data_IF_877209169070
#
_entry.id   IF_877209169070
#
_cell.length_a   1.000
_cell.length_b   1.000
_cell.length_c   1.000
_cell.angle_alpha   90.00
_cell.angle_beta   90.00
_cell.angle_gamma   90.00
#
_symmetry.space_group_name_H-M   'P 1'
#
loop_
_entity.id
_entity.type
_entity.pdbx_description
1 polymer ?
#
# COMPACT_ATOMS: atom_id res chain seq x y z
N UNK A 1 47.65 -3.00 -18.38
CA UNK A 1 46.25 -1.81 -19.22
C UNK A 1 45.34 -1.92 -19.29
N UNK A 2 44.94 -2.87 -19.85
CA UNK A 2 43.51 -3.10 -21.01
C UNK A 2 43.06 -3.28 -19.09
N UNK A 3 43.05 -4.50 -18.58
CA UNK A 3 42.80 -5.28 -17.21
C UNK A 3 42.52 -4.32 -16.26
N UNK A 4 43.35 -3.38 -16.12
CA UNK A 4 43.41 -2.72 -15.28
C UNK A 4 41.84 -1.42 -15.40
N UNK A 5 41.73 -1.14 -16.31
CA UNK A 5 40.78 -0.16 -17.03
C UNK A 5 39.32 -0.67 -17.21
N UNK A 6 39.08 -1.61 -17.55
CA UNK A 6 38.13 -2.99 -17.17
C UNK A 6 37.56 -2.57 -16.07
N UNK A 7 38.38 -3.23 -15.26
CA UNK A 7 37.97 -3.47 -13.62
C UNK A 7 37.58 -2.16 -13.37
N UNK A 8 38.33 -1.20 -13.62
CA UNK A 8 37.77 0.56 -13.34
C UNK A 8 36.20 0.67 -13.85
N UNK A 9 36.03 0.54 -15.13
CA UNK A 9 34.82 0.65 -15.89
C UNK A 9 33.86 -0.08 -15.15
N UNK A 10 34.11 -1.30 -14.72
CA UNK A 10 32.99 -2.38 -14.01
C UNK A 10 32.88 -1.53 -12.83
N UNK A 11 34.04 -0.34 -11.73
CA UNK A 11 33.78 -0.49 -10.64
C UNK A 11 32.79 1.02 -10.97
N UNK A 12 32.97 1.59 -11.89
CA UNK A 12 31.83 2.76 -12.33
C UNK A 12 30.60 2.59 -12.05
N UNK A 13 30.22 0.99 -12.96
CA UNK A 13 28.89 0.69 -13.75
C UNK A 13 28.17 0.51 -12.31
N UNK A 14 28.95 -0.50 -10.99
CA UNK A 14 28.29 -1.22 -9.94
C UNK A 14 28.03 0.38 -8.94
N UNK A 15 28.89 0.98 -9.11
CA UNK A 15 28.38 2.26 -8.20
C UNK A 15 27.32 2.73 -8.93
N UNK A 16 27.31 2.95 -10.07
CA UNK A 16 26.05 3.52 -10.67
C UNK A 16 24.97 2.69 -10.15
N UNK A 17 25.33 1.70 -10.92
CA UNK A 17 23.80 0.45 -10.19
C UNK A 17 23.22 0.55 -8.65
N UNK A 18 23.91 0.60 -7.98
CA UNK A 18 24.26 0.80 -6.89
C UNK A 18 23.30 2.24 -6.10
N UNK A 19 24.00 3.47 -6.65
CA UNK A 19 23.06 4.75 -6.06
C UNK A 19 21.97 5.24 -6.67
N UNK A 20 21.82 4.39 -8.09
CA UNK A 20 20.86 5.04 -9.07
C UNK A 20 19.47 3.58 -9.08
N UNK A 21 19.83 2.56 -8.70
CA UNK A 21 18.41 1.82 -8.75
C UNK A 21 18.56 0.54 -7.57
N UNK A 22 19.65 0.36 -7.03
CA UNK A 22 19.70 -0.78 -5.77
C UNK A 22 19.02 0.55 -4.81
N UNK A 23 19.03 1.77 -4.64
CA UNK A 23 19.20 3.07 -3.36
C UNK A 23 17.86 3.19 -3.78
N UNK A 24 17.46 3.78 -4.89
CA UNK A 24 16.06 3.84 -4.86
C UNK A 24 15.11 3.00 -4.75
N UNK A 25 15.28 1.27 -5.26
CA UNK A 25 14.64 0.10 -4.83
C UNK A 25 14.40 0.26 -2.71
N UNK A 26 16.04 0.40 -2.60
CA UNK A 26 15.58 0.19 -0.69
C UNK A 26 14.95 1.50 -0.39
N UNK A 27 15.19 2.91 -0.64
CA UNK A 27 14.51 4.15 -0.33
C UNK A 27 12.85 3.92 -0.59
N UNK A 28 12.36 3.13 -1.53
CA UNK A 28 10.95 2.91 -1.58
C UNK A 28 10.75 2.00 -0.58
N UNK A 29 11.31 0.45 -0.56
CA UNK A 29 11.04 -0.79 0.71
C UNK A 29 11.04 0.00 1.98
N UNK A 30 11.97 1.14 2.08
CA UNK A 30 12.06 1.72 3.66
C UNK A 30 10.71 2.72 3.42
N UNK A 31 10.18 3.45 2.65
CA UNK A 31 8.85 4.19 2.56
C UNK A 31 7.62 3.66 2.61
N UNK A 32 7.62 2.10 1.89
CA UNK A 32 6.57 1.23 2.07
C UNK A 32 6.66 0.69 3.30
N UNK A 33 7.18 0.46 4.54
CA UNK A 33 7.38 -0.06 5.54
C UNK A 33 7.13 0.98 6.34
N UNK A 34 7.47 2.48 6.30
CA UNK A 34 6.88 3.49 7.43
C UNK A 34 5.70 3.90 6.79
N UNK A 35 5.09 3.39 5.49
CA UNK A 35 3.79 4.03 5.42
C UNK A 35 2.92 2.90 6.09
N UNK A 36 3.32 1.38 6.11
CA UNK A 36 2.37 0.23 6.70
C UNK A 36 2.57 0.31 8.16
N UNK A 37 3.39 0.79 9.19
CA UNK A 37 3.65 1.50 10.29
C UNK A 37 2.59 2.16 11.22
N UNK A 38 2.43 3.45 10.25
CA UNK A 38 1.65 4.56 10.19
C UNK A 38 -0.05 4.00 9.90
N UNK A 39 -0.32 3.15 8.68
CA UNK A 39 -1.48 2.59 8.56
C UNK A 39 -1.86 1.77 10.05
N UNK A 40 -0.86 0.58 10.34
CA UNK A 40 -1.16 -0.48 11.38
C UNK A 40 -1.23 0.69 12.70
N UNK A 41 -0.58 1.94 12.75
CA UNK A 41 -1.08 3.13 14.13
C UNK A 41 -2.55 3.28 13.99
N UNK A 42 -3.06 3.82 12.84
CA UNK A 42 -4.09 4.01 12.92
C UNK A 42 -5.56 3.35 12.69
N UNK A 43 -5.05 2.01 12.31
CA UNK A 43 -5.98 0.55 12.29
C UNK A 43 -5.87 0.41 13.93
N UNK A 44 -4.88 0.48 14.88
CA UNK A 44 -4.70 -0.16 15.93
C UNK A 44 -5.30 1.19 17.10
N UNK A 45 -6.25 2.38 16.54
CA UNK A 45 -6.68 3.35 17.13
C UNK A 45 -8.24 2.91 17.39
N UNK A 46 -8.67 1.97 16.16
CA UNK A 46 -9.63 2.11 15.32
C UNK A 46 -10.10 0.40 16.04
N UNK A 47 -11.06 0.02 17.27
CA UNK A 47 -11.86 -0.53 18.01
C UNK A 47 -12.48 -1.31 16.85
N UNK A 48 -12.92 -2.34 15.97
CA UNK A 48 -13.36 -2.82 15.36
C UNK A 48 -14.12 -4.42 16.22
N UNK A 49 -14.91 -3.96 17.38
CA UNK A 49 -15.53 -4.76 18.02
C UNK A 49 -14.14 -5.84 19.03
N UNK A 50 -14.20 -6.85 18.83
CA UNK A 50 -12.98 -7.98 19.39
C UNK A 50 -11.59 -7.74 18.16
N UNK A 51 -11.87 -7.28 17.20
CA UNK A 51 -10.43 -7.89 15.88
C UNK A 51 -10.28 -6.38 15.89
N UNK A 52 -8.44 -6.32 15.63
CA UNK A 52 -7.46 -5.19 15.16
C UNK A 52 -7.06 -5.89 13.96
N UNK A 53 -6.79 -4.69 13.19
CA UNK A 53 -6.39 -5.27 11.59
C UNK A 53 -4.88 -4.79 11.67
N UNK A 54 -4.18 -5.50 10.85
CA UNK A 54 -2.47 -5.59 10.52
C UNK A 54 -1.77 -5.76 9.16
N UNK A 55 -1.31 -4.56 8.45
CA UNK A 55 -0.48 -4.99 7.55
C UNK A 55 0.67 -5.52 7.67
N UNK A 56 1.04 -6.83 7.24
CA UNK A 56 2.84 -7.53 7.25
C UNK A 56 3.06 -7.06 6.40
N UNK A 57 4.35 -6.63 5.73
CA UNK A 57 5.30 -6.11 4.65
C UNK A 57 6.62 -7.32 4.87
N UNK A 58 6.69 -8.33 4.24
CA UNK A 58 7.65 -9.65 4.18
C UNK A 58 8.60 -9.70 2.87
N UNK A 59 9.14 -10.35 3.00
CA UNK A 59 10.38 -11.04 1.69
C UNK A 59 9.27 -11.60 0.89
N UNK A 60 9.92 -11.23 -0.64
CA UNK A 60 9.03 -12.08 -1.86
C UNK A 60 9.02 -13.37 -1.60
N UNK A 61 7.93 -14.42 -1.35
CA UNK A 61 8.15 -15.52 -1.40
C UNK A 61 8.41 -16.58 -2.69
N UNK A 62 8.87 -15.25 -3.59
CA UNK A 62 9.10 -15.75 -4.95
C UNK A 62 10.97 -15.93 -5.52
N UNK A 63 11.04 -15.95 -6.41
CA UNK A 63 12.59 -15.77 -6.44
C UNK A 63 13.45 -14.55 -6.33
N UNK A 64 12.76 -13.81 -6.20
CA UNK A 64 13.08 -11.90 -6.06
C UNK A 64 12.89 -11.54 -4.49
N UNK A 65 12.46 -12.30 -3.97
CA UNK A 65 13.04 -12.60 -1.82
C UNK A 65 14.41 -12.59 -1.66
N UNK A 66 14.95 -13.35 -2.74
CA UNK A 66 16.26 -13.99 -2.06
C UNK A 66 17.20 -12.23 -2.25
N UNK A 67 16.35 -11.61 -2.63
CA UNK A 67 17.56 -10.31 -2.59
C UNK A 67 16.70 -9.34 -1.55
N UNK A 68 16.30 -9.75 -0.95
CA UNK A 68 16.06 -8.76 0.14
C UNK A 68 16.46 -7.86 1.20
N UNK A 69 17.65 -8.94 1.78
CA UNK A 69 18.65 -8.99 2.44
C UNK A 69 19.62 -7.73 1.80
N UNK A 70 19.87 -7.65 0.51
CA UNK A 70 20.88 -6.94 -0.04
C UNK A 70 20.28 -5.70 -0.10
N UNK A 71 18.80 -5.86 -0.54
CA UNK A 71 18.17 -4.62 -0.53
C UNK A 71 17.83 -3.62 0.68
N UNK A 72 18.09 -4.51 1.87
CA UNK A 72 18.10 -4.29 3.17
C UNK A 72 19.12 -3.97 4.01
N UNK A 73 19.99 -3.95 3.50
CA UNK A 73 21.40 -3.81 3.57
C UNK A 73 21.74 -2.34 4.45
N UNK A 74 22.45 -2.37 5.79
CA UNK A 74 22.58 -1.60 6.96
C UNK A 74 23.79 -0.38 5.58
N UNK A 75 24.43 -0.72 5.28
CA UNK A 75 25.34 0.10 4.29
C UNK A 75 24.64 1.09 2.91
N UNK A 76 23.34 0.56 2.44
CA UNK A 76 22.66 1.47 1.96
C UNK A 76 22.00 2.44 2.46
N UNK A 77 21.82 2.54 4.24
CA UNK A 77 21.50 3.75 4.79
C UNK A 77 22.39 4.70 4.83
N UNK A 78 23.76 4.88 4.80
CA UNK A 78 24.69 5.66 5.28
C UNK A 78 24.77 6.65 4.13
N UNK A 79 24.06 6.92 3.05
CA UNK A 79 23.75 7.56 2.25
C UNK A 79 22.92 8.83 2.20
N UNK A 80 21.81 8.74 3.18
CA UNK A 80 20.65 9.40 3.44
C UNK A 80 21.95 10.98 3.95
N UNK A 81 21.55 12.14 2.94
CA UNK A 81 22.50 13.47 3.88
C UNK A 81 21.86 14.51 4.52
N UNK A 82 20.49 13.67 5.46
CA UNK A 82 19.96 14.02 6.60
C UNK A 82 20.76 13.50 7.91
N UNK A 83 21.60 12.73 7.71
CA UNK A 83 22.30 11.69 8.84
C UNK A 83 23.33 12.64 9.07
N UNK A 84 23.91 13.53 8.38
CA UNK A 84 25.18 14.28 9.43
C UNK A 84 26.14 14.16 9.09
N UNK A 85 26.98 12.51 8.43
CA UNK A 85 27.47 12.10 8.24
C UNK A 85 28.51 12.81 7.98
N UNK A 86 30.11 13.11 8.18
CA UNK A 86 30.95 13.73 7.58
C UNK A 86 31.26 13.13 6.28
N UNK A 87 30.99 13.96 5.32
CA UNK A 87 31.35 13.16 3.95
C UNK A 87 33.15 13.15 3.94
N UNK A 88 33.96 11.82 4.42
CA UNK A 88 34.99 11.16 4.24
C UNK A 88 35.25 9.83 4.77
N UNK A 89 34.36 9.31 5.57
CA UNK A 89 34.46 7.82 6.31
C UNK A 89 33.92 7.01 5.14
N UNK A 90 33.80 6.90 4.31
CA UNK A 90 32.67 6.02 2.92
C UNK A 90 33.70 5.09 2.30
N UNK A 91 34.56 4.31 2.26
CA UNK A 91 35.34 3.65 2.00
C UNK A 91 35.87 2.24 2.53
N UNK A 92 35.81 1.49 3.58
CA UNK A 92 35.53 0.72 4.61
C UNK A 92 34.06 -0.21 4.10
N UNK A 93 32.81 0.35 4.15
CA UNK A 93 31.75 -0.33 3.70
C UNK A 93 31.63 -0.88 2.47
N UNK A 94 32.19 -0.25 1.39
CA UNK A 94 31.64 -0.45 0.27
C UNK A 94 32.17 -1.28 -0.61
N UNK A 95 33.54 -1.80 -0.10
CA UNK A 95 34.53 -3.00 -0.55
C UNK A 95 33.20 -4.39 -0.20
N UNK A 96 33.60 -4.27 1.50
CA UNK A 96 32.19 -5.28 1.89
C UNK A 96 31.26 -5.72 1.75
N UNK A 97 30.27 -4.53 1.53
CA UNK A 97 28.77 -5.03 0.46
C UNK A 97 29.26 -5.45 -0.99
N UNK A 98 29.96 -5.12 -1.98
CA UNK A 98 29.81 -5.93 -2.97
C UNK A 98 30.67 -7.31 -3.20
N UNK A 99 31.69 -7.20 -2.09
CA UNK A 99 32.06 -8.67 -2.01
C UNK A 99 31.19 -10.24 -0.95
N UNK A 100 30.42 -9.20 -0.62
CA UNK A 100 28.77 -10.54 0.32
C UNK A 100 27.83 -10.49 -0.68
N UNK A 101 27.51 -9.50 -1.55
CA UNK A 101 26.44 -9.49 -2.61
C UNK A 101 26.83 -9.74 -4.00
N UNK A 102 27.85 -9.93 -4.37
CA UNK A 102 28.76 -9.96 -5.65
C UNK A 102 27.54 -10.60 -6.70
N UNK A 103 27.30 -11.61 -6.34
CA UNK A 103 26.31 -12.55 -7.61
C UNK A 103 25.03 -11.91 -7.60
N UNK A 104 24.50 -11.55 -6.91
CA UNK A 104 23.20 -10.71 -6.96
C UNK A 104 23.41 -9.31 -7.39
N UNK A 105 24.63 -8.85 -7.03
CA UNK A 105 24.56 -7.40 -8.18
C UNK A 105 24.97 -7.47 -9.38
N UNK A 106 25.71 -8.77 -9.10
CA UNK A 106 25.88 -9.04 -10.88
C UNK A 106 24.74 -9.29 -11.75
N UNK A 107 23.51 -10.63 -11.05
CA UNK A 107 22.47 -10.73 -12.07
C UNK A 107 21.56 -9.40 -12.19
N UNK A 108 21.58 -8.40 -11.08
CA UNK A 108 20.80 -7.49 -11.30
C UNK A 108 21.46 -6.52 -12.74
N UNK A 109 22.93 -6.04 -12.19
CA UNK A 109 23.26 -5.40 -13.36
C UNK A 109 23.05 -6.31 -15.12
N UNK A 110 23.15 -7.22 -14.69
CA UNK A 110 22.74 -7.69 -15.90
C UNK A 110 21.20 -7.61 -16.59
N UNK A 111 20.19 -7.04 -15.68
CA UNK A 111 18.74 -7.04 -15.71
C UNK A 111 18.87 -5.41 -16.05
N UNK A 112 19.59 -4.99 -15.84
CA UNK A 112 19.65 -3.56 -16.03
C UNK A 112 20.19 -2.91 -16.96
N UNK A 113 21.47 -4.01 -17.90
CA UNK A 113 22.06 -3.56 -18.87
C UNK A 113 21.19 -3.11 -20.36
N UNK A 114 21.51 -2.08 -20.92
CA UNK A 114 20.70 -2.01 -22.66
C UNK A 114 20.38 -3.13 -23.25
N UNK A 115 19.47 -3.28 -23.98
CA UNK A 115 19.89 -4.59 -24.90
C UNK A 115 20.14 -4.09 -25.88
N UNK A 116 21.51 -4.86 -26.51
CA UNK A 116 22.26 -4.49 -27.64
C UNK A 116 22.00 -4.66 -28.50
N UNK A 117 20.55 -5.47 -29.14
CA UNK A 117 20.17 -6.33 -30.12
C UNK A 117 19.45 -4.81 -30.60
N UNK A 118 19.35 -5.38 -32.16
CA UNK A 118 18.50 -4.52 -33.07
C UNK A 118 17.14 -4.91 -33.59
N UNK A 119 16.49 -5.77 -32.68
CA UNK A 119 15.38 -6.51 -32.84
C UNK A 119 14.33 -5.59 -32.01
N UNK A 120 13.31 -5.02 -32.41
CA UNK A 120 12.18 -3.77 -31.21
C UNK A 120 11.61 -5.08 -30.46
N UNK A 121 11.57 -5.81 -30.75
CA UNK A 121 10.78 -6.87 -29.96
C UNK A 121 11.62 -7.25 -28.89
N UNK A 122 12.68 -8.06 -29.15
CA UNK A 122 13.79 -8.12 -27.92
C UNK A 122 13.93 -6.63 -26.91
N UNK A 123 13.89 -5.67 -27.31
CA UNK A 123 14.09 -4.50 -26.45
C UNK A 123 12.73 -4.23 -25.81
N UNK A 124 11.75 -4.41 -26.32
CA UNK A 124 10.43 -4.14 -25.77
C UNK A 124 10.07 -5.38 -24.75
N UNK A 125 10.78 -6.47 -24.73
CA UNK A 125 10.59 -7.46 -23.36
C UNK A 125 12.38 -6.99 -23.08
N UNK A 126 13.03 -6.42 -22.94
CA UNK A 126 13.76 -6.40 -21.96
C UNK A 126 13.86 -4.81 -21.33
N UNK A 127 12.99 -4.13 -21.79
CA UNK A 127 12.49 -3.16 -20.90
C UNK A 127 11.32 -3.70 -19.99
N UNK A 128 10.04 -4.30 -20.54
CA UNK A 128 9.54 -4.95 -19.11
C UNK A 128 10.13 -6.09 -18.26
N UNK A 129 11.17 -6.14 -18.56
CA UNK A 129 11.99 -6.77 -17.46
C UNK A 129 12.93 -6.08 -16.84
N UNK A 130 13.45 -4.98 -16.99
CA UNK A 130 13.92 -4.09 -16.26
C UNK A 130 12.83 -3.08 -15.59
N UNK A 131 11.82 -2.94 -16.12
CA UNK A 131 10.90 -2.06 -15.07
C UNK A 131 10.43 -3.47 -13.71
N UNK A 132 10.17 -4.51 -14.43
CA UNK A 132 9.65 -5.78 -13.71
C UNK A 132 10.39 -5.88 -12.55
N UNK A 133 11.95 -5.80 -12.65
CA UNK A 133 13.07 -5.62 -11.21
C UNK A 133 13.16 -4.73 -10.96
N UNK A 134 12.63 -3.20 -11.67
CA UNK A 134 13.08 -1.29 -10.89
C UNK A 134 11.88 -1.45 -10.07
N UNK A 135 10.52 -2.20 -9.90
CA UNK A 135 9.56 -2.44 -9.01
C UNK A 135 9.75 -3.16 -8.10
N UNK A 136 9.89 -1.99 -6.88
CA UNK A 136 10.05 -2.64 -5.23
C UNK A 136 9.15 -3.73 -4.70
N UNK A 137 8.18 -3.63 -5.40
CA UNK A 137 6.63 -4.55 -5.06
C UNK A 137 6.61 -6.09 -5.47
N UNK A 138 7.97 -6.30 -6.16
CA UNK A 138 7.86 -7.24 -6.64
C UNK A 138 9.00 -8.21 -5.67
N UNK A 139 9.92 -7.33 -5.12
CA UNK A 139 10.80 -8.30 -3.74
C UNK A 139 9.78 -8.50 -2.30
N UNK A 140 8.49 -7.60 -2.10
CA UNK A 140 8.03 -8.01 -1.02
C UNK A 140 6.70 -8.58 -1.35
N UNK A 141 6.46 -8.98 0.15
CA UNK A 141 4.90 -9.77 0.10
C UNK A 141 4.37 -8.66 1.22
N UNK A 142 2.82 -8.69 0.51
CA UNK A 142 2.14 -7.86 1.51
C UNK A 142 0.62 -8.70 1.61
N UNK A 143 0.57 -8.76 2.90
CA UNK A 143 -0.86 -9.09 3.60
C UNK A 143 -1.53 -8.85 4.49
N UNK A 144 -2.66 -8.61 4.94
CA UNK A 144 -3.19 -8.49 6.03
C UNK A 144 -3.92 -9.06 7.34
N UNK A 145 -3.72 -8.97 8.44
CA UNK A 145 -4.02 -9.96 8.94
C UNK A 145 -5.26 -9.61 10.23
N UNK A 146 -6.46 -9.77 10.55
CA UNK A 146 -7.32 -10.27 11.62
C UNK A 146 -6.69 -10.89 12.94
N UNK A 147 -6.43 -9.66 13.78
CA UNK A 147 -6.16 -9.80 15.15
C UNK A 147 -7.14 -10.27 16.06
N UNK A 148 -7.74 -11.38 16.54
CA UNK A 148 -9.04 -11.61 17.58
C UNK A 148 -7.99 -11.67 18.92
N UNK A 149 -8.81 -10.65 20.15
CA UNK A 149 -7.93 -10.58 21.47
C UNK A 149 -8.93 -10.86 22.22
N UNK A 150 -8.70 -11.33 23.11
CA UNK A 150 -9.41 -11.88 24.74
C UNK A 150 -9.82 -10.07 25.57
N UNK A 151 -10.83 -10.21 26.38
CA UNK A 151 -11.27 -9.43 27.00
C UNK A 151 -10.42 -8.60 27.80
N UNK A 152 -8.85 -9.55 28.29
CA UNK A 152 -7.24 -9.26 28.31
C UNK A 152 -6.46 -8.08 27.24
N UNK A 153 -6.85 -8.08 26.29
CA UNK A 153 -6.20 -7.65 25.20
C UNK A 153 -5.03 -9.06 24.89
N UNK A 154 -5.62 -9.63 25.06
CA UNK A 154 -4.55 -11.01 24.38
C UNK A 154 -5.04 -11.61 23.23
N UNK A 155 -4.17 -11.69 21.99
CA UNK A 155 -4.30 -12.16 20.72
C UNK A 155 -4.52 -13.72 20.82
N UNK A 156 -5.73 -14.10 20.29
CA UNK A 156 -6.53 -15.12 20.37
C UNK A 156 -6.06 -16.18 19.54
N UNK A 157 -6.46 -15.32 18.08
CA UNK A 157 -6.28 -15.82 16.73
C UNK A 157 -5.82 -14.62 16.17
N UNK A 158 -5.12 -15.38 15.12
CA UNK A 158 -4.88 -14.70 13.54
C UNK A 158 -4.98 -15.23 12.76
N UNK A 159 -5.77 -14.59 11.65
CA UNK A 159 -6.40 -15.02 10.66
C UNK A 159 -6.05 -14.21 8.68
N UNK A 160 -5.19 -14.51 8.19
CA UNK A 160 -5.00 -14.28 7.22
C UNK A 160 -6.65 -13.48 6.06
N UNK A 161 -6.65 -11.94 5.96
CA UNK A 161 -7.81 -11.67 5.11
C UNK A 161 -7.67 -12.20 4.01
N UNK A 162 -6.55 -12.85 3.00
CA UNK A 162 -6.79 -13.36 1.92
C UNK A 162 -7.53 -14.96 2.15
N UNK A 163 -7.12 -15.14 3.02
CA UNK A 163 -7.70 -16.87 3.23
C UNK A 163 -9.25 -17.33 3.97
N UNK A 164 -9.62 -15.79 4.54
CA UNK A 164 -11.03 -15.22 4.69
C UNK A 164 -11.76 -15.37 3.16
N UNK A 165 -11.47 -14.65 2.51
CA UNK A 165 -11.99 -14.45 1.27
C UNK A 165 -12.36 -15.40 0.31
N UNK A 166 -12.14 -16.48 0.77
CA UNK A 166 -12.42 -17.64 -0.84
C UNK A 166 -13.27 -18.51 0.45
N UNK A 167 -12.99 -18.56 1.77
CA UNK A 167 -13.98 -19.13 3.01
C UNK A 167 -15.83 -18.68 3.10
N UNK A 168 -15.90 -17.22 3.50
CA UNK A 168 -16.53 -16.33 3.30
C UNK A 168 -17.59 -16.00 2.04
N UNK A 169 -18.57 -16.64 1.58
CA UNK A 169 -19.57 -16.17 0.49
C UNK A 169 -20.71 -14.97 1.33
N UNK A 170 -19.95 -13.98 2.42
CA UNK A 170 -21.39 -13.67 2.66
C UNK A 170 -20.04 -12.13 3.10
N UNK A 171 -19.21 -11.64 2.41
CA UNK A 171 -19.18 -9.98 2.53
C UNK A 171 -18.02 -10.31 3.99
N UNK A 172 -17.83 -11.25 4.78
CA UNK A 172 -16.94 -10.50 6.05
C UNK A 172 -14.94 -10.58 5.45
N UNK A 173 -14.79 -11.16 4.73
CA UNK A 173 -13.48 -11.07 3.89
C UNK A 173 -13.48 -9.65 3.01
N UNK A 174 -14.66 -8.81 3.25
CA UNK A 174 -14.28 -7.32 2.69
C UNK A 174 -13.93 -6.25 3.51
N UNK A 175 -14.56 -6.45 4.74
CA UNK A 175 -14.38 -5.49 5.55
C UNK A 175 -13.03 -5.21 5.96
N UNK A 176 -12.37 -5.85 5.94
CA UNK A 176 -10.50 -5.81 6.57
C UNK A 176 -10.23 -4.86 5.64
N UNK A 177 -10.24 -4.77 4.81
CA UNK A 177 -10.01 -4.55 2.79
C UNK A 177 -10.58 -3.44 2.57
N UNK A 178 -11.50 -2.70 2.77
CA UNK A 178 -11.89 -1.12 2.98
C UNK A 178 -11.39 -0.42 3.78
N UNK A 179 -11.33 -1.25 5.45
CA UNK A 179 -10.52 -0.34 6.69
C UNK A 179 -9.27 -0.05 6.11
N UNK A 180 -8.63 -0.84 5.67
CA UNK A 180 -6.95 -0.85 4.84
C UNK A 180 -6.77 0.57 3.74
N UNK A 181 -7.99 0.49 2.87
CA UNK A 181 -8.28 1.16 1.77
C UNK A 181 -8.36 3.03 2.79
N UNK A 182 -9.32 2.55 3.35
CA UNK A 182 -9.80 4.19 4.42
C UNK A 182 -8.58 4.63 4.70
N UNK A 183 -7.71 4.11 5.57
CA UNK A 183 -6.63 4.19 6.11
C UNK A 183 -5.25 4.71 4.81
N UNK A 184 -5.37 3.97 4.19
CA UNK A 184 -4.13 4.49 2.95
C UNK A 184 -5.06 5.66 2.22
N UNK A 185 -5.97 6.26 2.00
CA UNK A 185 -6.54 7.57 2.04
C UNK A 185 -5.97 8.68 2.96
N UNK A 186 -6.69 8.21 4.17
CA UNK A 186 -6.04 9.16 5.29
C UNK A 186 -4.93 9.29 5.35
N UNK A 187 -4.10 8.48 5.14
CA UNK A 187 -2.65 8.40 5.28
C UNK A 187 -2.05 9.60 3.88
N UNK A 188 -2.58 9.38 2.74
CA UNK A 188 -1.96 10.62 1.26
C UNK A 188 -2.63 11.76 1.68
N UNK A 189 -3.66 11.85 2.32
CA UNK A 189 -3.98 12.99 2.76
C UNK A 189 -3.30 13.90 3.78
N UNK A 190 -2.83 12.71 4.82
CA UNK A 190 -1.76 13.32 5.87
C UNK A 190 -0.21 13.78 5.12
N UNK A 191 0.11 13.34 4.24
CA UNK A 191 1.59 12.85 3.63
C UNK A 191 1.59 14.05 3.25
N UNK A 192 0.55 15.25 2.49
CA UNK A 192 0.73 16.65 1.76
C UNK A 192 0.62 17.48 2.94
N UNK A 193 1.71 18.04 3.39
CA UNK A 193 2.18 18.89 4.46
C UNK A 193 2.14 20.23 4.03
N UNK A 194 0.85 20.99 3.20
CA UNK A 194 0.79 22.01 3.26
C UNK A 194 -0.28 22.36 4.30
N UNK A 195 0.11 23.48 5.38
CA UNK A 195 -0.86 24.26 5.49
C UNK A 195 -2.22 24.64 5.75
N UNK A 196 -2.54 24.52 3.98
CA UNK A 196 -3.83 25.24 4.08
C UNK A 196 -4.95 23.77 3.78
N UNK A 197 -6.43 24.41 4.21
CA UNK A 197 -7.48 23.50 5.04
C UNK A 197 -7.79 22.66 3.53
N UNK A 198 -7.66 21.50 3.50
CA UNK A 198 -7.93 20.35 2.48
C UNK A 198 -9.10 19.51 2.26
N UNK A 199 -10.08 19.15 1.38
CA UNK A 199 -10.90 18.47 1.21
C UNK A 199 -10.75 16.67 1.21
N UNK A 200 -10.40 16.48 2.24
CA UNK A 200 -10.23 14.60 1.96
C UNK A 200 -11.26 14.35 1.16
N UNK A 201 -11.34 14.49 0.19
CA UNK A 201 -12.53 13.59 -0.48
C UNK A 201 -12.60 12.29 -0.80
N UNK A 202 -13.19 10.80 -0.53
CA UNK A 202 -13.04 10.04 -1.29
C UNK A 202 -14.26 9.61 -1.77
N UNK A 203 -14.15 8.83 -2.89
CA UNK A 203 -15.61 8.43 -3.99
C UNK A 203 -15.45 6.97 -3.35
N UNK A 204 -16.55 6.43 -3.29
CA UNK A 204 -16.98 4.97 -3.32
C UNK A 204 -17.93 4.52 -3.99
N UNK A 205 -17.53 3.80 -5.07
CA UNK A 205 -18.54 2.77 -5.93
C UNK A 205 -19.10 1.46 -5.38
N UNK A 206 -19.78 1.43 -4.98
CA UNK A 206 -20.69 -0.21 -4.45
C UNK A 206 -19.53 -1.02 -3.34
N UNK A 207 -19.15 0.37 -2.45
CA UNK A 207 -18.18 -0.07 -1.19
C UNK A 207 -18.64 -1.12 -0.05
N UNK A 208 -19.94 -1.08 -0.02
CA UNK A 208 -20.89 -1.73 0.88
C UNK A 208 -21.66 -2.14 0.76
N UNK A 209 -21.38 -2.92 -0.65
CA UNK A 209 -22.66 -3.58 -1.24
C UNK A 209 -22.73 -4.78 -0.89
N UNK A 210 -21.74 -5.58 -0.54
CA UNK A 210 -21.67 -6.98 0.58
C UNK A 210 -21.23 -6.60 1.67
N UNK A 211 -21.69 -5.71 2.74
CA UNK A 211 -21.02 -5.47 4.32
C UNK A 211 -22.61 -5.24 4.67
N UNK A 212 -22.94 -6.15 6.00
CA UNK A 212 -23.65 -5.69 6.85
C UNK A 212 -24.08 -4.34 7.29
N UNK A 213 -24.54 -4.20 7.88
CA UNK A 213 -25.13 -2.67 8.27
C UNK A 213 -24.31 -2.64 10.03
N UNK A 214 -23.93 -3.45 10.52
CA UNK A 214 -22.85 -3.09 11.71
C UNK A 214 -21.46 -2.37 11.36
N UNK A 215 -21.36 -3.25 10.14
CA UNK A 215 -19.89 -3.18 9.53
C UNK A 215 -19.42 -2.13 8.83
N UNK A 216 -20.62 -1.68 8.07
CA UNK A 216 -21.03 -0.53 7.29
C UNK A 216 -20.68 0.72 8.50
N UNK A 217 -21.53 0.74 8.68
CA UNK A 217 -21.40 1.99 10.35
C UNK A 217 -20.18 1.93 11.10
N UNK A 218 -19.35 1.05 11.34
CA UNK A 218 -17.98 0.80 12.14
C UNK A 218 -16.89 1.71 10.67
N UNK A 219 -17.02 1.64 9.46
CA UNK A 219 -16.43 1.70 8.60
C UNK A 219 -16.47 3.44 7.89
N UNK A 220 -18.19 3.85 8.13
CA UNK A 220 -18.29 5.17 8.30
C UNK A 220 -17.56 6.00 9.16
N UNK A 221 -17.94 5.22 10.95
CA UNK A 221 -17.12 6.11 11.79
C UNK A 221 -16.46 6.29 11.94
N UNK A 222 -15.13 5.51 11.34
CA UNK A 222 -13.63 5.39 10.98
C UNK A 222 -12.94 5.96 9.78
N UNK A 223 -13.98 6.08 9.41
CA UNK A 223 -13.16 7.41 7.93
C UNK A 223 -13.82 8.95 8.69
N UNK A 224 -15.11 9.03 9.42
CA UNK A 224 -15.13 10.46 10.11
C UNK A 224 -14.08 10.83 11.16
N UNK A 225 -13.50 9.34 11.74
CA UNK A 225 -12.85 9.85 12.51
C UNK A 225 -11.27 10.29 11.86
N UNK A 226 -10.88 10.19 10.95
CA UNK A 226 -9.79 10.06 9.79
C UNK A 226 -10.10 11.71 9.27
N UNK A 227 -11.24 12.26 9.30
CA UNK A 227 -11.89 13.14 8.79
C UNK A 227 -11.83 13.32 6.64
N UNK A 228 -12.16 12.36 6.43
CA UNK A 228 -12.64 11.55 4.92
C UNK A 228 -13.63 12.08 5.04
N UNK A 229 -13.73 12.70 4.00
CA UNK A 229 -15.35 12.78 3.43
C UNK A 229 -15.81 12.10 2.27
N UNK A 230 -17.00 11.38 3.00
CA UNK A 230 -16.96 10.07 1.64
C UNK A 230 -17.99 10.67 0.86
N UNK A 231 -18.11 10.32 -0.73
CA UNK A 231 -19.16 10.19 -1.20
C UNK A 231 -19.53 8.71 -1.41
N UNK A 232 -20.59 7.81 -1.13
CA UNK A 232 -20.64 6.58 -1.64
C UNK A 232 -21.82 6.16 -2.36
N UNK A 233 -21.64 5.53 -3.18
CA UNK A 233 -22.83 5.18 -4.31
C UNK A 233 -23.15 4.00 -3.84
N UNK A 234 -24.28 3.62 -4.02
CA UNK A 234 -25.29 2.09 -3.28
C UNK A 234 -26.63 2.14 -4.26
N UNK A 235 -26.63 0.56 -4.29
CA UNK A 235 -28.04 0.18 -4.61
C UNK A 235 -29.13 0.82 -3.90
N UNK A 236 -30.61 1.08 -4.04
CA UNK A 236 -31.74 1.29 -3.07
C UNK A 236 -31.82 0.53 -2.22
N UNK A 237 -31.77 -0.74 -2.16
CA UNK A 237 -31.71 -1.51 -0.96
C UNK A 237 -30.71 -1.88 -0.47
N UNK A 238 -29.81 -0.86 -0.31
CA UNK A 238 -28.62 -0.76 0.59
C UNK A 238 -28.88 0.86 1.36
N UNK A 239 -30.18 1.39 1.01
CA UNK A 239 -29.77 2.67 1.15
C UNK A 239 -30.71 2.61 3.21
N UNK A 240 -31.43 1.41 3.46
CA UNK A 240 -31.67 1.48 4.47
C UNK A 240 -30.80 1.25 5.56
N UNK A 241 -29.93 0.37 5.04
CA UNK A 241 -28.71 -0.11 5.99
C UNK A 241 -27.80 0.98 6.22
N UNK A 242 -27.50 2.22 5.71
CA UNK A 242 -26.59 3.44 5.82
C UNK A 242 -27.11 4.74 6.07
N UNK A 243 -28.36 4.75 5.67
CA UNK A 243 -29.10 5.75 5.79
C UNK A 243 -29.15 6.70 7.21
N UNK A 244 -28.84 5.75 8.51
CA UNK A 244 -28.23 5.87 9.77
C UNK A 244 -27.50 6.75 10.17
N UNK A 245 -26.29 6.30 9.06
CA UNK A 245 -24.91 6.53 9.21
C UNK A 245 -24.32 7.81 8.50
N UNK A 246 -24.57 8.12 7.16
CA UNK A 246 -25.02 8.93 6.56
C UNK A 246 -24.99 10.46 6.96
N UNK A 247 -24.72 11.61 6.82
CA UNK A 247 -24.95 12.93 6.58
C UNK A 247 -26.27 13.30 5.62
N UNK A 248 -25.92 12.78 4.02
CA UNK A 248 -26.96 13.29 3.45
C UNK A 248 -27.33 12.40 2.63
N UNK A 249 -28.33 12.31 1.52
CA UNK A 249 -28.46 11.46 0.74
C UNK A 249 -29.32 11.75 -0.21
N UNK A 250 -28.70 11.48 -1.53
CA UNK A 250 -28.93 11.97 -3.12
C UNK A 250 -29.94 10.34 -3.84
N UNK A 251 -30.67 10.84 -4.21
CA UNK A 251 -31.47 9.47 -4.73
C UNK A 251 -31.67 10.13 -6.38
N UNK A 252 -30.80 9.07 -7.56
CA UNK A 252 -30.53 8.81 -8.76
C UNK A 252 -32.02 8.40 -9.36
N UNK A 253 -32.77 9.09 -10.13
CA UNK A 253 -33.41 8.18 -10.94
C UNK A 253 -33.23 8.39 -12.97
N UNK A 254 -33.34 7.64 -13.38
CA UNK A 254 -32.71 7.48 -15.07
C UNK A 254 -34.39 7.22 -15.69
N UNK A 255 -35.13 8.11 -16.59
CA UNK A 255 -36.30 7.87 -17.02
C UNK A 255 -35.86 8.41 -18.49
N UNK A 256 -35.68 6.90 -19.40
CA UNK A 256 -35.56 7.24 -20.88
C UNK A 256 -33.71 7.55 -20.87
N UNK A 257 -33.69 8.80 -21.38
CA UNK A 257 -32.16 9.08 -22.01
C UNK A 257 -32.26 10.53 -20.59
N UNK A 258 -33.16 10.79 -19.53
CA UNK A 258 -32.71 11.80 -18.70
C UNK A 258 -32.41 11.16 -17.27
N UNK A 259 -31.96 12.25 -16.44
CA UNK A 259 -31.26 11.78 -14.97
C UNK A 259 -32.22 12.92 -14.33
N UNK A 260 -32.68 12.28 -13.64
CA UNK A 260 -33.16 13.18 -12.75
C UNK A 260 -32.81 12.84 -10.76
N UNK A 261 -31.82 14.08 -10.34
CA UNK A 261 -31.64 13.95 -8.99
C UNK A 261 -32.12 14.53 -7.91
N UNK A 262 -32.60 13.97 -6.50
CA UNK A 262 -33.09 14.62 -5.60
C UNK A 262 -32.90 14.29 -4.60
N UNK A 263 -32.43 15.35 -3.45
CA UNK A 263 -32.23 14.95 -1.88
C UNK A 263 -33.58 14.20 -1.47
N UNK A 264 -33.03 13.29 -0.63
CA UNK A 264 -33.77 12.57 0.23
C UNK A 264 -33.55 12.85 1.80
N UNK A 265 -34.94 13.79 2.20
CA UNK A 265 -34.95 14.08 3.89
C UNK A 265 -34.74 12.99 4.32
N UNK A 266 -33.81 12.59 5.68
CA UNK A 266 -33.35 11.58 6.04
C UNK A 266 -34.02 11.32 7.26
N UNK A 267 -34.54 12.65 7.56
CA UNK A 267 -35.99 12.81 8.81
C UNK A 267 -37.16 11.86 8.42
N UNK A 268 -37.64 12.41 7.32
CA UNK A 268 -38.94 11.85 6.68
C UNK A 268 -38.87 10.39 6.33
N UNK A 269 -37.20 9.94 5.70
CA UNK A 269 -37.36 8.49 5.32
C UNK A 269 -37.33 7.80 6.58
N UNK A 270 -36.95 8.11 7.19
CA UNK A 270 -36.79 7.19 8.66
C UNK A 270 -37.90 6.72 9.41
N UNK A 271 -39.06 7.87 9.79
CA UNK A 271 -40.07 7.62 9.53
C UNK A 271 -41.26 6.40 8.97
N UNK A 272 -40.73 6.76 7.81
CA UNK A 272 -41.73 5.83 6.80
C UNK A 272 -40.75 4.43 7.27
N UNK A 273 -39.66 4.23 8.14
CA UNK A 273 -39.08 2.92 8.10
C UNK A 273 -39.79 2.32 9.78
N UNK A 274 -40.27 3.59 10.54
CA UNK A 274 -40.50 2.86 11.90
C UNK A 274 -41.97 2.70 11.70
N UNK A 275 -42.76 3.42 10.95
CA UNK A 275 -43.85 3.01 10.46
C UNK A 275 -44.89 1.94 9.91
#
# INVERSE_FOLDING_TARGET
>A
EYESEFEEQCKVIYKSLRENVIGTIHGDIKAAQRHAYEINRLLRETNFSDSTYQIKIEPAKNENGQFYDMLMAEELDSKNPDNGGIAGQISFGEDDFYKKYEQKIKFLTDKFMPPRDEDEHLRMQKRKEMEQYADYRNYLSFSMYEQVTDENGRVIRENFVDDMAGRDSGGEGQHPKKVALLAGFAMLYMQQSNRDSKIKLVLLDEAFSKMDQERSAVCLKYARKMDLQLIVCVPDERLQSLIRNVDCVYGFRRHNNQISMMHIDKGDYLKLMEG
#
